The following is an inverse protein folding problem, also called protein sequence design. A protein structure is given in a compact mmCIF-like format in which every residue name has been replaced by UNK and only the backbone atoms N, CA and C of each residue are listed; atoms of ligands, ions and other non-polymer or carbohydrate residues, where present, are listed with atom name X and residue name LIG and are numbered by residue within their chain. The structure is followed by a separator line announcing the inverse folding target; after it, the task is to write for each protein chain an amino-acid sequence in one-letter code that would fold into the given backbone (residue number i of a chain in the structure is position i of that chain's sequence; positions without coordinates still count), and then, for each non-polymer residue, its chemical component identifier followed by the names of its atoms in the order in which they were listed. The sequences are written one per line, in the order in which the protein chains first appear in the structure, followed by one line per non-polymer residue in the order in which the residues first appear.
data_IF_254958411090
#
_entry.id   IF_254958411090
#
_cell.length_a   1.000
_cell.length_b   1.000
_cell.length_c   1.000
_cell.angle_alpha   90.00
_cell.angle_beta   90.00
_cell.angle_gamma   90.00
#
_symmetry.space_group_name_H-M   'P 1'
#
loop_
_entity.id
_entity.type
_entity.pdbx_description
1 polymer ?
#
# COMPACT_ATOMS: atom_id res chain seq x y z
N UNK A 1 10.36 -18.11 6.63
CA UNK A 1 11.39 -16.90 6.95
C UNK A 1 12.88 -17.83 7.57
N UNK A 2 14.05 -16.79 6.72
CA UNK A 2 15.06 -16.84 7.36
C UNK A 2 15.38 -16.05 8.24
N UNK A 3 15.59 -16.51 9.31
CA UNK A 3 15.85 -15.71 10.57
C UNK A 3 16.85 -14.33 10.28
N UNK A 4 16.61 -13.04 9.99
CA UNK A 4 17.44 -12.18 9.90
C UNK A 4 18.74 -12.05 10.69
N UNK A 5 19.62 -12.28 10.60
CA UNK A 5 20.97 -12.72 11.12
C UNK A 5 21.21 -11.07 11.81
N UNK A 6 21.05 -10.13 11.15
CA UNK A 6 21.49 -8.65 11.71
C UNK A 6 20.10 -7.75 11.42
N UNK A 7 19.78 -7.02 12.94
CA UNK A 7 19.40 -5.67 13.15
C UNK A 7 20.39 -4.46 12.74
N UNK A 8 21.58 -4.46 12.65
CA UNK A 8 22.29 -3.38 12.02
C UNK A 8 22.11 -2.56 13.55
N UNK A 9 21.83 -1.05 13.40
CA UNK A 9 21.76 -0.82 14.74
C UNK A 9 20.64 -0.37 15.33
N UNK A 10 19.26 -0.95 15.25
CA UNK A 10 17.89 -1.19 15.79
C UNK A 10 17.99 -1.26 16.67
N UNK A 11 17.75 -1.01 17.97
CA UNK A 11 17.28 -1.27 19.52
C UNK A 11 16.72 -2.54 19.59
N UNK A 12 16.85 -3.39 20.74
CA UNK A 12 16.48 -4.39 21.01
C UNK A 12 14.93 -4.55 21.18
N UNK A 13 14.33 -3.33 21.74
CA UNK A 13 13.12 -3.21 21.53
C UNK A 13 11.64 -3.59 20.75
N UNK A 14 12.46 -2.87 19.57
CA UNK A 14 12.06 -2.69 18.45
C UNK A 14 12.38 -4.18 17.59
N UNK A 15 13.06 -4.89 17.57
CA UNK A 15 12.90 -6.03 16.41
C UNK A 15 11.90 -7.14 16.30
N UNK A 16 11.04 -7.31 17.27
CA UNK A 16 9.74 -7.98 17.18
C UNK A 16 9.04 -6.80 16.33
N UNK A 17 8.88 -5.78 16.60
CA UNK A 17 7.75 -4.79 15.76
C UNK A 17 8.14 -5.02 14.33
N UNK A 18 10.01 -4.76 14.09
CA UNK A 18 10.54 -4.70 12.67
C UNK A 18 9.93 -6.43 11.99
N UNK A 19 10.40 -7.08 12.54
CA UNK A 19 10.01 -9.03 12.07
C UNK A 19 8.58 -8.98 11.77
N UNK A 20 7.71 -8.40 12.90
CA UNK A 20 6.19 -8.26 12.29
C UNK A 20 6.05 -7.80 11.27
N UNK A 21 6.42 -6.87 10.71
CA UNK A 21 6.28 -5.54 9.57
C UNK A 21 6.95 -6.12 8.54
N UNK A 22 8.06 -6.91 8.90
CA UNK A 22 8.47 -7.46 7.70
C UNK A 22 7.89 -8.68 6.61
N UNK A 23 7.53 -9.35 8.27
CA UNK A 23 6.82 -10.96 7.87
C UNK A 23 5.07 -10.33 7.22
N UNK A 24 4.57 -9.19 7.73
CA UNK A 24 3.50 -8.46 6.39
C UNK A 24 3.68 -8.01 4.99
N UNK A 25 4.99 -7.60 4.85
CA UNK A 25 5.17 -7.26 3.94
C UNK A 25 5.50 -8.83 3.12
N UNK A 26 6.52 -9.49 3.64
CA UNK A 26 6.57 -11.12 3.00
C UNK A 26 5.12 -11.72 2.36
N UNK A 27 4.44 -11.61 3.12
CA UNK A 27 2.83 -11.68 2.89
C UNK A 27 2.49 -11.27 1.85
N UNK A 28 2.50 -9.52 1.31
CA UNK A 28 2.54 -8.67 0.35
C UNK A 28 3.13 -9.28 -0.85
N UNK A 29 4.09 -9.58 -0.50
CA UNK A 29 5.10 -10.11 -1.61
C UNK A 29 4.85 -11.21 -2.31
N UNK A 30 4.35 -12.21 -1.24
CA UNK A 30 3.93 -13.81 -1.64
C UNK A 30 2.96 -13.55 -3.09
N UNK A 31 2.06 -12.33 -3.05
CA UNK A 31 0.95 -12.78 -3.80
C UNK A 31 1.17 -12.08 -5.09
N UNK A 32 2.75 -11.84 -5.28
CA UNK A 32 3.38 -11.83 -6.55
C UNK A 32 4.48 -12.67 -6.82
N UNK A 33 4.94 -13.02 -6.16
CA UNK A 33 6.26 -14.64 -6.63
C UNK A 33 4.93 -15.62 -6.37
N UNK A 34 4.31 -16.37 -5.65
CA UNK A 34 3.86 -17.32 -5.38
C UNK A 34 2.59 -17.83 -6.56
N UNK A 35 3.19 -19.05 -7.44
CA UNK A 35 2.09 -19.56 -8.44
C UNK A 35 0.98 -19.80 -7.83
N UNK A 36 0.24 -19.87 -6.31
CA UNK A 36 -0.90 -19.94 -6.24
C UNK A 36 -1.75 -18.56 -6.58
N UNK A 37 -1.05 -17.15 -6.96
CA UNK A 37 -1.74 -16.30 -7.86
C UNK A 37 -1.33 -15.67 -8.84
N UNK A 38 -1.17 -16.65 -9.39
CA UNK A 38 -0.93 -16.64 -10.88
C UNK A 38 -2.12 -16.06 -12.00
N UNK A 39 -3.19 -16.16 -12.01
CA UNK A 39 -4.92 -15.77 -11.84
C UNK A 39 -4.76 -13.76 -11.59
N UNK A 40 -3.81 -13.35 -10.49
CA UNK A 40 -3.72 -11.95 -10.37
C UNK A 40 -2.54 -11.24 -11.87
N UNK A 41 -1.66 -12.09 -11.96
CA UNK A 41 -0.91 -12.04 -13.38
C UNK A 41 -1.14 -12.63 -15.04
N UNK A 42 -1.68 -13.66 -14.86
CA UNK A 42 -2.42 -13.64 -16.13
C UNK A 42 -3.92 -13.63 -16.36
N UNK A 43 -4.39 -13.03 -17.31
CA UNK A 43 -5.96 -13.32 -17.46
C UNK A 43 -6.29 -14.03 -18.85
N UNK A 44 -6.95 -14.76 -18.84
CA UNK A 44 -7.84 -15.48 -20.04
C UNK A 44 -9.08 -15.03 -20.63
N UNK A 45 -9.15 -14.07 -21.63
CA UNK A 45 -10.43 -13.68 -21.47
C UNK A 45 -10.31 -15.24 -23.20
N UNK A 46 -12.18 -15.21 -22.94
CA UNK A 46 -12.39 -15.88 -23.98
C UNK A 46 -13.54 -15.01 -24.87
N UNK A 47 -13.44 -14.97 -26.67
CA UNK A 47 -13.63 -14.20 -27.13
C UNK A 47 -14.85 -14.85 -28.27
N UNK A 48 -15.73 -15.01 -28.77
CA UNK A 48 -16.33 -15.30 -29.85
C UNK A 48 -15.50 -15.57 -30.82
N UNK A 49 -16.24 -16.88 -31.36
CA UNK A 49 -15.04 -17.37 -32.81
C UNK A 49 -15.04 -16.52 -33.80
N UNK A 50 -16.34 -15.48 -34.04
CA UNK A 50 -15.98 -14.17 -34.85
C UNK A 50 -14.92 -13.66 -34.99
N UNK A 51 -14.18 -13.01 -34.13
CA UNK A 51 -13.31 -12.43 -33.37
C UNK A 51 -11.80 -13.47 -33.36
N UNK A 52 -11.85 -14.53 -33.56
CA UNK A 52 -10.57 -15.29 -33.50
C UNK A 52 -9.15 -15.55 -35.06
N UNK A 53 -10.25 -14.31 -35.79
CA UNK A 53 -9.07 -13.82 -36.66
C UNK A 53 -8.49 -12.61 -36.82
N UNK A 54 -9.78 -11.53 -35.93
CA UNK A 54 -8.98 -10.24 -35.50
C UNK A 54 -7.85 -9.90 -34.54
N UNK A 55 -8.26 -11.14 -33.43
CA UNK A 55 -7.37 -11.68 -32.35
C UNK A 55 -5.93 -12.14 -32.62
N UNK A 56 -5.83 -12.64 -33.85
CA UNK A 56 -4.73 -13.21 -34.20
C UNK A 56 -3.43 -12.10 -35.03
N UNK A 57 -4.77 -11.72 -35.23
CA UNK A 57 -3.60 -10.03 -36.29
C UNK A 57 -3.66 -8.96 -35.36
N UNK A 58 -3.55 -8.89 -33.69
CA UNK A 58 -3.23 -8.21 -32.88
C UNK A 58 -1.56 -8.47 -32.96
N UNK A 59 -0.62 -7.49 -32.84
CA UNK A 59 0.19 -7.02 -32.91
C UNK A 59 0.65 -5.87 -32.20
N UNK A 60 1.96 -5.91 -31.36
CA UNK A 60 2.41 -4.73 -30.86
C UNK A 60 3.14 -3.89 -31.36
N UNK A 61 3.03 -3.71 -32.52
CA UNK A 61 3.40 -2.39 -33.48
C UNK A 61 2.17 -1.86 -34.26
N UNK A 62 1.35 -2.90 -34.05
CA UNK A 62 0.12 -2.27 -35.39
C UNK A 62 -1.46 -1.99 -34.67
N UNK A 63 -1.37 -2.53 -33.86
CA UNK A 63 -3.05 -2.66 -33.37
C UNK A 63 -2.66 -3.20 -31.53
N UNK A 64 -2.62 -1.75 -30.36
CA UNK A 64 -2.64 -2.64 -29.24
C UNK A 64 -3.75 -3.34 -28.78
N UNK A 65 -3.70 -4.50 -27.68
CA UNK A 65 -4.89 -5.13 -27.32
C UNK A 65 -6.14 -4.02 -26.41
N UNK A 66 -5.64 -3.54 -25.60
CA UNK A 66 -6.72 -1.90 -25.50
C UNK A 66 -7.40 -1.60 -26.43
N UNK A 67 -7.07 -0.76 -27.59
CA UNK A 67 -7.69 -0.16 -28.73
C UNK A 67 -8.64 -1.50 -29.10
N UNK A 68 -8.04 -2.60 -29.40
CA UNK A 68 -9.07 -3.64 -29.36
C UNK A 68 -10.23 -3.95 -29.06
N UNK A 69 -10.10 -3.85 -27.60
CA UNK A 69 -11.01 -4.12 -26.41
C UNK A 69 -12.21 -3.13 -26.35
N UNK A 70 -11.35 -1.70 -26.74
CA UNK A 70 -12.23 -0.75 -26.76
C UNK A 70 -13.04 -0.40 -28.16
N UNK A 71 -12.75 -0.61 -29.26
CA UNK A 71 -13.80 -0.14 -30.42
C UNK A 71 -14.47 -1.49 -30.71
N UNK A 72 -14.55 -2.93 -30.10
CA UNK A 72 -15.12 -3.59 -30.25
C UNK A 72 -16.42 -3.74 -28.57
N UNK A 73 -15.68 -3.07 -27.73
CA UNK A 73 -17.05 -2.81 -26.71
C UNK A 73 -16.77 -3.90 -25.41
N UNK A 74 -15.39 -4.83 -25.31
CA UNK A 74 -15.08 -5.42 -24.32
C UNK A 74 -14.60 -4.69 -23.38
N UNK A 75 -15.89 -4.28 -22.85
CA UNK A 75 -15.30 -2.86 -21.93
C UNK A 75 -15.57 -3.42 -20.45
N UNK A 76 -16.03 -4.92 -19.98
CA UNK A 76 -16.01 -5.44 -19.06
C UNK A 76 -14.50 -6.13 -18.52
N UNK A 77 -14.21 -6.97 -19.81
CA UNK A 77 -13.11 -7.52 -19.91
C UNK A 77 -11.36 -6.56 -19.81
N UNK A 78 -11.92 -5.35 -20.68
CA UNK A 78 -10.46 -4.58 -20.09
C UNK A 78 -11.18 -3.88 -18.57
N UNK A 79 -11.79 -3.90 -18.30
CA UNK A 79 -11.54 -2.68 -16.72
C UNK A 79 -11.10 -4.06 -16.32
N UNK A 80 -11.14 -5.36 -16.53
CA UNK A 80 -10.47 -6.29 -15.92
C UNK A 80 -9.52 -6.75 -16.01
N UNK A 81 -8.68 -6.23 -16.85
CA UNK A 81 -7.42 -6.38 -17.63
C UNK A 81 -6.92 -5.51 -16.39
N UNK A 82 -6.96 -3.69 -16.60
CA UNK A 82 -6.30 -2.44 -16.19
C UNK A 82 -6.56 -2.91 -14.38
N UNK A 83 -7.82 -3.36 -14.08
CA UNK A 83 -7.72 -3.40 -12.74
C UNK A 83 -6.51 -4.55 -11.91
N UNK A 84 -6.44 -5.81 -12.81
CA UNK A 84 -5.15 -6.21 -12.11
C UNK A 84 -3.84 -5.62 -12.24
N UNK A 85 -3.66 -5.21 -13.38
CA UNK A 85 -2.26 -4.79 -13.91
C UNK A 85 -2.30 -3.38 -12.97
N UNK A 86 -3.01 -2.92 -12.36
CA UNK A 86 -3.44 -1.73 -11.81
C UNK A 86 -3.14 -2.05 -10.05
N UNK A 87 -3.64 -2.58 -10.03
CA UNK A 87 -3.43 -3.67 -8.76
C UNK A 87 -2.25 -4.51 -8.23
N UNK A 88 -1.39 -5.25 -9.32
CA UNK A 88 -0.01 -5.49 -9.79
C UNK A 88 1.16 -4.52 -9.10
N UNK A 89 0.83 -3.79 -10.16
CA UNK A 89 1.51 -2.37 -10.18
C UNK A 89 2.07 -1.70 -8.71
N UNK A 90 0.55 -1.04 -8.05
CA UNK A 90 0.46 -0.51 -6.63
C UNK A 90 0.90 -1.48 -5.41
N UNK A 91 0.95 -3.21 -5.65
CA UNK A 91 1.35 -4.25 -4.81
C UNK A 91 2.99 -3.92 -4.51
N UNK A 92 3.89 -4.31 -5.90
CA UNK A 92 4.77 -4.14 -6.72
C UNK A 92 5.88 -3.05 -5.36
N UNK A 93 5.00 -1.51 -5.96
CA UNK A 93 5.97 -0.45 -5.48
C UNK A 93 5.19 -0.28 -3.90
N UNK A 94 4.79 -0.93 -3.39
CA UNK A 94 4.70 -1.05 -1.85
C UNK A 94 5.74 -1.98 -1.10
N UNK A 95 5.87 -3.38 -1.91
CA UNK A 95 7.10 -3.79 -1.66
C UNK A 95 7.97 -3.56 -1.65
N UNK A 96 8.93 -2.18 -2.79
CA UNK A 96 9.72 -1.96 -2.62
C UNK A 96 9.75 -0.76 -1.79
N UNK A 97 9.06 0.12 -2.02
CA UNK A 97 9.08 1.06 -0.54
C UNK A 97 9.19 0.77 1.00
N UNK A 98 8.37 -0.32 1.08
CA UNK A 98 8.56 -0.63 2.64
C UNK A 98 9.26 -1.37 2.79
N UNK A 99 9.75 -2.58 2.17
CA UNK A 99 11.07 -3.16 2.15
C UNK A 99 12.59 -1.87 1.94
N UNK A 100 12.42 -1.83 1.30
CA UNK A 100 13.54 -0.12 1.34
C UNK A 100 13.52 0.26 2.49
N UNK A 101 12.37 1.21 3.10
CA UNK A 101 11.93 1.63 4.18
C UNK A 101 12.71 1.10 5.72
N UNK A 102 12.58 -0.14 5.83
CA UNK A 102 12.67 -0.94 6.29
C UNK A 102 13.89 -1.13 6.88
N UNK A 103 14.87 -1.70 5.53
CA UNK A 103 15.96 -1.55 5.39
C UNK A 103 17.14 -0.43 5.60
N UNK A 104 16.77 1.17 5.55
CA UNK A 104 16.82 2.36 6.02
C UNK A 104 16.80 2.31 6.97
N UNK A 105 15.55 2.01 7.65
CA UNK A 105 15.34 2.31 9.43
C UNK A 105 16.24 1.17 10.07
N UNK A 106 16.51 0.27 9.76
CA UNK A 106 17.88 -0.91 10.27
C UNK A 106 19.41 -0.09 10.71
N UNK A 107 19.17 0.37 9.61
CA UNK A 107 21.02 1.45 8.92
C UNK A 107 20.70 2.51 9.59
N UNK A 108 19.75 3.13 10.24
CA UNK A 108 19.50 4.32 10.97
C UNK A 108 19.52 5.43 9.98
N UNK A 109 18.74 5.24 8.77
CA UNK A 109 18.63 6.11 7.40
C UNK A 109 17.36 6.47 7.92
N UNK A 110 16.71 7.47 9.08
CA UNK A 110 15.40 7.56 8.77
C UNK A 110 14.54 8.47 8.10
N UNK A 111 15.79 9.63 7.70
CA UNK A 111 15.01 10.17 6.52
C UNK A 111 14.97 9.87 5.56
N UNK A 112 15.55 8.50 5.37
CA UNK A 112 15.28 8.22 3.72
C UNK A 112 13.78 7.05 4.06
N UNK A 113 13.88 6.41 5.50
CA UNK A 113 13.38 5.59 5.31
C UNK A 113 11.85 5.73 5.46
N UNK A 114 11.44 7.05 5.98
CA UNK A 114 10.16 7.63 5.83
C UNK A 114 9.46 8.57 5.23
N UNK A 115 10.75 8.82 4.18
CA UNK A 115 10.61 9.61 2.70
C UNK A 115 9.62 8.09 1.86
N UNK A 116 10.43 6.94 2.27
CA UNK A 116 9.78 6.03 1.49
C UNK A 116 8.53 5.27 1.83
N UNK A 117 8.31 5.83 3.46
CA UNK A 117 6.67 5.14 3.36
C UNK A 117 5.42 6.41 3.18
N UNK A 118 5.94 7.43 2.63
CA UNK A 118 5.23 8.32 2.16
C UNK A 118 4.21 7.84 1.11
N UNK A 119 4.88 6.96 -0.28
CA UNK A 119 3.94 6.82 -1.07
C UNK A 119 2.70 5.33 -0.95
N UNK A 120 3.31 4.69 -0.12
CA UNK A 120 2.59 3.49 0.09
C UNK A 120 1.31 4.51 0.98
N UNK A 121 1.08 5.03 1.82
CA UNK A 121 0.52 5.53 3.05
C UNK A 121 -0.21 6.47 2.39
N UNK A 122 0.42 7.50 2.03
CA UNK A 122 -0.90 8.86 1.61
C UNK A 122 -1.18 8.71 0.16
N UNK A 123 -0.80 7.56 -0.72
CA UNK A 123 -0.93 7.77 -1.84
C UNK A 123 -1.45 6.22 -2.66
N UNK A 124 -1.00 5.49 -2.16
CA UNK A 124 -1.32 3.67 -2.80
C UNK A 124 -2.46 3.95 -2.09
N UNK A 125 -2.88 3.66 -1.10
CA UNK A 125 -3.48 3.42 0.22
C UNK A 125 -5.27 3.62 -0.19
N UNK A 126 -4.85 5.13 -0.69
CA UNK A 126 -6.33 6.11 -1.25
C UNK A 126 -6.53 5.29 -2.40
N UNK A 127 -5.80 4.65 -3.21
CA UNK A 127 -6.02 4.09 -4.43
C UNK A 127 -6.71 3.02 -4.43
N UNK A 128 -5.89 2.10 -3.43
CA UNK A 128 -6.06 0.44 -2.98
C UNK A 128 -8.00 1.04 -2.48
N UNK A 129 -7.93 1.51 -1.42
CA UNK A 129 -9.43 2.29 -0.74
C UNK A 129 -10.62 2.39 -1.73
N UNK A 130 -10.45 3.28 -2.77
CA UNK A 130 -10.84 3.94 -3.80
C UNK A 130 -11.55 2.65 -4.93
N UNK A 131 -10.44 1.54 -5.59
CA UNK A 131 -10.59 0.76 -6.14
C UNK A 131 -11.37 -0.47 -5.19
N UNK A 132 -11.27 -0.32 -4.34
CA UNK A 132 -12.13 -0.96 -3.68
C UNK A 132 -13.79 -0.73 -3.44
N UNK A 133 -13.96 0.24 -3.13
CA UNK A 133 -15.30 1.00 -2.93
C UNK A 133 -16.29 1.83 -3.53
N UNK A 134 -15.23 2.52 -4.72
CA UNK A 134 -16.02 3.17 -6.04
C UNK A 134 -16.21 2.51 -6.69
N UNK A 135 -17.68 2.07 -7.42
CA UNK A 135 -17.64 1.22 -8.44
C UNK A 135 -17.46 1.14 -10.06
N UNK A 136 -17.05 2.29 -9.71
CA UNK A 136 -17.02 3.74 -11.24
C UNK A 136 -15.56 4.03 -11.08
N UNK A 137 -14.18 3.45 -10.25
CA UNK A 137 -13.28 3.84 -10.30
C UNK A 137 -12.44 3.17 -11.58
N UNK A 138 -12.56 1.96 -11.91
CA UNK A 138 -11.62 2.10 -12.74
C UNK A 138 -12.54 2.10 -14.54
N UNK A 139 -13.57 2.48 -14.42
CA UNK A 139 -14.20 3.38 -16.02
C UNK A 139 -13.63 4.57 -15.71
N UNK A 140 -13.87 5.50 -14.60
CA UNK A 140 -13.20 6.65 -14.81
C UNK A 140 -11.80 6.77 -15.05
N UNK A 141 -10.91 5.75 -14.29
CA UNK A 141 -9.36 5.90 -14.46
C UNK A 141 -9.21 5.11 -16.11
N UNK A 142 -9.68 4.84 -16.73
CA UNK A 142 -9.70 4.37 -18.49
C UNK A 142 -10.28 5.67 -18.72
N UNK A 143 -11.03 6.56 -18.47
CA UNK A 143 -12.14 6.98 -19.57
C UNK A 143 -12.22 8.40 -19.44
N UNK A 144 -11.76 9.29 -18.23
CA UNK A 144 -11.68 10.57 -17.56
C UNK A 144 -10.50 11.29 -17.83
N UNK A 145 -10.24 12.04 -18.84
CA UNK A 145 -9.84 13.05 -18.84
C UNK A 145 -8.91 13.62 -17.18
N UNK A 146 -7.83 13.58 -17.35
CA UNK A 146 -7.65 14.28 -15.88
C UNK A 146 -7.81 13.82 -14.92
N UNK A 147 -8.45 12.60 -14.88
CA UNK A 147 -8.77 11.63 -13.52
C UNK A 147 -7.47 11.82 -12.39
N UNK A 148 -7.90 12.46 -11.42
CA UNK A 148 -6.55 12.46 -10.28
C UNK A 148 -6.94 10.55 -8.96
N UNK A 149 -6.49 9.84 -9.24
CA UNK A 149 -6.80 8.86 -8.23
C UNK A 149 -6.62 9.06 -7.09
N UNK A 150 -5.76 9.97 -6.35
CA UNK A 150 -5.28 10.50 -5.31
C UNK A 150 -6.16 11.61 -4.60
N UNK A 151 -6.68 12.10 -5.45
CA UNK A 151 -7.47 13.73 -4.83
C UNK A 151 -8.53 13.05 -4.15
N UNK A 152 -8.69 13.24 -2.56
CA UNK A 152 -9.20 13.36 -1.76
C UNK A 152 -9.53 14.28 -0.75
N UNK A 153 -10.72 14.68 -0.27
CA UNK A 153 -10.78 15.57 1.01
C UNK A 153 -10.49 14.79 2.44
N UNK A 154 -10.14 15.77 3.46
CA UNK A 154 -10.18 14.39 4.47
C UNK A 154 -11.26 13.51 4.56
N UNK A 155 -12.74 14.11 4.64
CA UNK A 155 -13.93 13.43 5.33
C UNK A 155 -14.05 12.00 4.15
N UNK A 156 -14.02 12.41 2.67
CA UNK A 156 -13.35 11.55 1.91
C UNK A 156 -12.45 10.21 2.03
N UNK A 157 -11.37 10.60 3.09
CA UNK A 157 -10.60 9.37 3.35
C UNK A 157 -11.15 9.00 4.57
N UNK A 158 -11.88 9.67 5.33
CA UNK A 158 -12.54 8.69 6.58
C UNK A 158 -13.10 7.83 6.60
N UNK A 159 -14.23 8.68 5.02
CA UNK A 159 -15.37 7.61 4.70
C UNK A 159 -14.69 6.39 4.02
N UNK A 160 -13.98 5.94 3.47
CA UNK A 160 -13.24 4.75 2.10
C UNK A 160 -12.87 4.20 3.84
N UNK A 161 -12.26 4.57 4.51
CA UNK A 161 -11.63 3.65 5.78
C UNK A 161 -12.78 3.12 6.53
N UNK A 162 -13.99 3.64 6.87
CA UNK A 162 -14.96 2.95 7.57
C UNK A 162 -15.28 2.34 6.48
N UNK A 163 -16.07 2.14 4.94
CA UNK A 163 -16.15 1.70 3.85
C UNK A 163 -15.34 0.40 4.17
N UNK A 164 -13.88 0.60 4.14
CA UNK A 164 -13.71 -0.63 3.71
C UNK A 164 -12.68 -1.42 4.99
N UNK A 165 -13.20 -0.85 5.88
CA UNK A 165 -13.67 -1.40 7.70
C UNK A 165 -14.62 -2.60 7.87
N UNK A 166 -15.33 -2.05 7.25
CA UNK A 166 -16.59 -3.52 7.23
C UNK A 166 -16.50 -4.25 6.64
N UNK A 167 -15.46 -4.61 5.31
CA UNK A 167 -15.16 -5.38 5.02
C UNK A 167 -14.11 -6.22 5.85
N UNK A 168 -13.86 -5.80 7.04
CA UNK A 168 -12.76 -6.02 8.23
C UNK A 168 -13.88 -6.57 9.34
N UNK A 169 -14.69 -6.51 9.22
CA UNK A 169 -16.13 -6.93 10.63
C UNK A 169 -15.27 -5.59 11.48
N UNK A 170 -15.31 -4.46 11.60
CA UNK A 170 -15.32 -3.32 12.31
C UNK A 170 -14.15 -3.45 12.88
N UNK A 171 -12.47 -4.47 12.43
CA UNK A 171 -11.66 -5.35 13.35
C UNK A 171 -10.74 -3.34 13.66
N UNK A 172 -10.56 -2.66 13.00
CA UNK A 172 -10.13 -1.49 13.46
C UNK A 172 -10.31 -0.31 13.41
N UNK A 173 -10.01 0.65 14.54
CA UNK A 173 -10.69 1.63 14.71
C UNK A 173 -10.49 2.35 13.72
N UNK A 174 -11.65 3.40 12.78
CA UNK A 174 -11.02 4.27 11.75
C UNK A 174 -10.71 5.42 11.61
N UNK A 175 -11.08 5.80 13.35
CA UNK A 175 -10.26 7.11 13.95
C UNK A 175 -8.72 6.68 13.82
N UNK A 176 -8.22 5.92 14.22
CA UNK A 176 -6.96 5.80 15.25
C UNK A 176 -6.24 5.95 13.12
N UNK A 177 -6.69 4.82 12.44
CA UNK A 177 -6.07 4.60 11.06
C UNK A 177 -5.78 5.89 10.57
N UNK A 178 -7.50 7.03 10.73
CA UNK A 178 -6.84 8.11 9.99
C UNK A 178 -6.02 8.99 10.79
N UNK A 179 -6.19 9.50 12.27
CA UNK A 179 -5.24 9.81 12.37
C UNK A 179 -3.93 9.83 12.77
N UNK A 180 -3.38 8.61 12.30
CA UNK A 180 -2.10 8.00 12.50
C UNK A 180 -1.63 8.16 10.91
N UNK A 181 -2.37 8.06 9.78
CA UNK A 181 -2.14 8.38 8.40
C UNK A 181 -1.92 10.11 7.42
N UNK A 182 -3.54 10.16 8.18
CA UNK A 182 -3.60 11.39 7.29
C UNK A 182 -4.36 12.75 8.15
N UNK A 183 -4.22 12.44 9.47
CA UNK A 183 -4.31 14.07 10.19
C UNK A 183 -3.12 15.14 10.28
N UNK A 184 -3.44 16.15 9.77
CA UNK A 184 -2.55 17.59 9.82
C UNK A 184 -2.51 18.40 10.80
N UNK A 185 -3.61 18.10 12.14
CA UNK A 185 -3.42 18.39 13.17
C UNK A 185 -2.56 17.42 14.02
N UNK A 186 -2.46 15.92 13.76
CA UNK A 186 -1.63 15.26 14.80
C UNK A 186 0.02 15.28 14.31
N UNK A 187 1.09 15.96 15.30
CA UNK A 187 2.22 16.58 14.73
C UNK A 187 2.67 15.25 13.97
N UNK A 188 2.87 13.68 14.65
CA UNK A 188 3.47 12.60 14.66
C UNK A 188 2.45 12.28 13.80
N UNK A 189 1.40 12.18 13.01
CA UNK A 189 0.79 11.45 11.70
C UNK A 189 2.26 11.66 10.30
N UNK A 190 1.69 10.25 9.83
CA UNK A 190 2.54 9.85 8.50
C UNK A 190 2.74 11.40 7.83
N UNK A 191 1.53 11.51 7.24
CA UNK A 191 1.95 12.85 7.21
C UNK A 191 2.71 14.24 7.69
N UNK A 192 2.49 14.23 8.71
CA UNK A 192 3.46 15.27 8.83
C UNK A 192 5.10 14.53 8.83
N UNK A 193 5.35 13.72 9.28
CA UNK A 193 6.41 13.27 9.54
C UNK A 193 7.25 12.94 8.57
N UNK A 194 6.76 12.46 7.25
CA UNK A 194 7.26 12.23 5.80
C UNK A 194 7.59 13.50 5.10
N UNK A 195 6.49 14.48 5.29
CA UNK A 195 6.58 16.13 4.73
C UNK A 195 8.03 16.49 5.76
N UNK A 196 8.32 16.29 6.82
CA UNK A 196 9.73 16.62 7.17
C UNK A 196 10.72 16.02 6.54
N UNK A 197 10.75 14.31 6.29
CA UNK A 197 11.80 13.86 5.94
C UNK A 197 12.14 14.61 3.96
N UNK A 198 10.95 14.69 3.55
CA UNK A 198 11.23 15.07 2.10
C UNK A 198 11.87 16.58 1.72
N UNK A 199 10.87 17.15 2.48
CA UNK A 199 11.10 18.57 2.82
C UNK A 199 12.22 19.39 3.70
N UNK A 200 13.28 19.95 2.67
CA UNK A 200 14.23 21.12 3.67
C UNK A 200 13.46 21.60 4.82
N UNK A 201 12.47 22.32 4.36
CA UNK A 201 11.80 23.29 5.38
C UNK A 201 10.50 23.26 5.14
N UNK A 202 9.64 23.20 6.40
CA UNK A 202 8.74 23.04 5.87
C UNK A 202 7.65 24.53 6.99
N UNK A 203 6.82 25.14 6.55
CA UNK A 203 5.83 26.38 7.37
C UNK A 203 4.71 26.47 7.56
N UNK A 204 4.01 25.51 6.04
CA UNK A 204 2.95 25.55 5.84
C UNK A 204 1.63 25.14 7.10
N UNK A 205 2.30 24.30 7.49
CA UNK A 205 1.67 23.73 8.53
C UNK A 205 1.91 23.91 10.28
N UNK A 206 1.78 24.56 11.04
CA UNK A 206 2.33 24.59 12.48
C UNK A 206 3.14 22.95 13.53
N UNK A 207 1.76 22.44 12.72
CA UNK A 207 2.37 20.99 13.42
C UNK A 207 3.86 19.91 13.01
N UNK A 208 4.17 20.86 11.96
CA UNK A 208 5.40 19.82 11.28
C UNK A 208 6.10 20.97 11.11
N UNK A 209 6.41 22.21 11.40
CA UNK A 209 7.13 23.30 11.02
C UNK A 209 8.58 23.17 11.57
N UNK A 210 9.24 23.43 10.67
CA UNK A 210 10.44 23.47 11.07
C UNK A 210 11.05 24.68 12.14
N UNK A 211 11.97 23.78 12.99
CA UNK A 211 12.18 24.92 13.98
C UNK A 211 13.31 26.15 13.63
N UNK A 212 13.41 27.33 14.05
CA UNK A 212 14.78 28.32 14.00
C UNK A 212 16.12 27.52 13.68
N UNK A 213 16.61 27.78 12.66
CA UNK A 213 18.53 27.35 12.76
C UNK A 213 18.33 25.61 12.54
N UNK A 214 17.05 24.92 12.17
CA UNK A 214 16.91 23.90 11.59
C UNK A 214 16.77 23.42 10.14
N UNK A 215 16.65 22.42 9.52
CA UNK A 215 16.31 21.85 8.27
C UNK A 215 15.83 20.33 8.61
N UNK A 216 15.12 20.15 8.89
CA UNK A 216 14.26 19.30 9.14
C UNK A 216 14.84 17.89 10.02
N UNK A 217 15.09 16.45 9.27
CA UNK A 217 15.56 15.50 9.14
C UNK A 217 17.00 15.59 9.01
N UNK A 218 18.04 16.56 7.76
CA UNK A 218 18.88 16.71 7.99
C UNK A 218 19.78 16.89 8.96
N UNK A 219 19.63 17.54 9.96
CA UNK A 219 20.11 18.37 11.41
C UNK A 219 19.34 16.90 12.25
N UNK A 220 18.78 15.64 12.17
CA UNK A 220 18.47 14.92 13.05
C UNK A 220 19.59 14.37 14.26
N UNK A 221 19.43 14.78 15.39
CA UNK A 221 20.23 13.90 16.26
C UNK A 221 19.76 12.34 16.56
N UNK A 222 21.14 11.86 17.18
CA UNK A 222 20.78 10.30 17.88
C UNK A 222 19.59 10.37 18.90
N UNK A 223 19.44 11.39 19.74
CA UNK A 223 17.68 11.22 20.33
C UNK A 223 16.61 11.48 19.17
N UNK A 224 16.85 12.02 18.45
CA UNK A 224 15.90 12.23 17.41
C UNK A 224 15.70 10.82 16.98
N UNK A 225 16.67 9.95 16.48
CA UNK A 225 17.05 8.71 15.55
C UNK A 225 15.77 8.16 16.45
N UNK A 226 16.40 7.85 17.71
CA UNK A 226 15.81 7.20 19.11
C UNK A 226 14.27 7.33 19.01
N UNK A 227 13.79 8.62 18.76
CA UNK A 227 12.22 8.90 19.04
C UNK A 227 11.59 8.48 17.64
N UNK A 228 12.38 9.05 16.46
CA UNK A 228 11.77 8.64 15.24
C UNK A 228 11.79 6.74 15.03
N UNK A 229 12.27 5.85 15.46
CA UNK A 229 12.55 4.75 15.97
C UNK A 229 11.03 4.07 16.54
N UNK A 230 10.93 4.41 17.68
CA UNK A 230 9.88 4.45 18.54
C UNK A 230 8.58 5.14 17.73
N UNK A 231 8.46 5.98 17.45
CA UNK A 231 7.18 6.15 16.31
C UNK A 231 7.00 5.04 15.22
N UNK A 232 8.04 4.73 14.55
CA UNK A 232 7.93 3.65 13.72
C UNK A 232 7.56 2.43 13.88
N UNK A 233 8.00 1.97 15.07
CA UNK A 233 7.64 0.55 15.29
C UNK A 233 6.18 0.27 16.14
N UNK A 234 6.09 2.04 16.96
CA UNK A 234 5.11 1.88 17.04
C UNK A 234 3.24 1.96 16.58
N UNK A 235 3.75 2.62 15.38
CA UNK A 235 2.71 3.09 14.59
C UNK A 235 2.66 1.90 13.04
N UNK A 236 3.41 2.14 12.84
CA UNK A 236 3.96 0.77 11.56
C UNK A 236 2.95 -0.38 11.69
N UNK A 237 3.35 -1.58 12.70
CA UNK A 237 2.35 -2.67 12.43
C UNK A 237 1.23 -2.29 12.48
N UNK A 238 0.54 -1.30 13.32
CA UNK A 238 -0.99 -1.66 12.75
C UNK A 238 -1.72 -1.19 11.51
N UNK A 239 -0.87 0.46 10.89
CA UNK A 239 -1.43 0.66 9.34
C UNK A 239 -0.74 -0.05 8.60
N UNK A 240 0.25 -0.92 8.18
CA UNK A 240 1.20 -2.25 7.52
C UNK A 240 -0.47 -3.19 7.83
N UNK A 241 -0.57 -3.75 8.65
CA UNK A 241 -1.41 -4.88 8.77
C UNK A 241 -2.86 -4.26 8.17
N UNK A 242 -3.56 -2.65 8.33
CA UNK A 242 -4.90 -2.18 7.75
C UNK A 242 -4.26 -2.56 5.91
N UNK A 243 -3.31 -1.90 5.24
CA UNK A 243 -2.87 -2.04 4.39
C UNK A 243 -2.90 -3.60 3.75
N UNK A 244 -2.27 -4.50 4.58
CA UNK A 244 -2.13 -5.61 3.64
C UNK A 244 -3.65 -6.51 3.89
N UNK A 245 -4.20 -6.50 5.13
CA UNK A 245 -5.52 -7.10 4.96
C UNK A 245 -6.49 -6.30 4.00
N UNK A 246 -6.23 -5.35 3.35
CA UNK A 246 -6.63 -4.43 2.58
C UNK A 246 -6.00 -5.07 1.01
N UNK A 247 -4.80 -5.15 0.51
CA UNK A 247 -4.18 -5.77 -0.51
C UNK A 247 -4.91 -7.54 -0.11
N UNK A 248 -5.00 -7.87 0.08
CA UNK A 248 -5.18 -9.14 0.66
C UNK A 248 -6.82 -9.40 -0.04
N UNK A 249 -8.02 -8.11 0.35
CA UNK A 249 -9.29 -8.18 -0.19
C UNK A 249 -9.52 -7.81 -1.59
N UNK A 250 -8.22 -7.34 -1.93
CA UNK A 250 -8.57 -6.64 -3.55
C UNK A 250 -8.32 -7.73 -4.39
N UNK A 251 -6.85 -8.79 -3.90
CA UNK A 251 -6.44 -9.89 -4.59
C UNK A 251 -7.59 -11.15 -4.75
N UNK A 252 -8.47 -11.09 -3.72
CA UNK A 252 -9.14 -11.93 -3.65
C UNK A 252 -10.94 -11.62 -4.17
N UNK A 253 -11.01 -10.32 -4.45
CA UNK A 253 -11.79 -9.93 -5.15
C UNK A 253 -11.70 -9.87 -6.67
N UNK A 254 -10.20 -9.38 -6.60
CA UNK A 254 -9.93 -9.45 -8.21
C UNK A 254 -9.60 -10.69 -9.25
N UNK A 255 -9.60 -11.69 -8.63
CA UNK A 255 -9.15 -13.69 -8.44
C UNK A 255 -9.91 -14.64 -8.08
N UNK A 256 -9.65 -15.87 -9.17
CA UNK A 256 -10.37 -16.67 -8.77
C UNK A 256 -10.29 -17.52 -7.49
N UNK A 257 -9.36 -17.29 -6.60
CA UNK A 257 -8.37 -17.42 -5.78
C UNK A 257 -9.38 -18.16 -4.40
N UNK A 258 -9.49 -19.90 -4.09
CA UNK A 258 -9.93 -19.72 -2.83
C UNK A 258 -9.90 -19.33 -1.91
N UNK A 259 -11.41 -18.59 -1.17
CA UNK A 259 -11.50 -17.68 0.09
C UNK A 259 -10.35 -18.74 1.21
N UNK A 260 -10.19 -19.65 1.63
CA UNK A 260 -9.51 -20.25 2.22
C UNK A 260 -8.07 -20.05 2.40
N UNK A 261 -7.08 -19.94 1.24
CA UNK A 261 -5.67 -19.43 0.92
C UNK A 261 -5.62 -17.73 2.14
N UNK A 262 -6.76 -16.84 2.00
CA UNK A 262 -6.46 -15.56 2.69
C UNK A 262 -6.93 -16.06 4.21
N UNK A 263 -7.96 -16.44 4.50
CA UNK A 263 -8.16 -16.98 5.60
C UNK A 263 -6.87 -17.71 6.71
N UNK A 264 -6.07 -18.49 5.66
CA UNK A 264 -5.01 -18.75 6.31
C UNK A 264 -3.99 -18.29 6.15
N UNK A 265 -3.71 -17.05 5.91
CA UNK A 265 -2.83 -15.66 5.69
C UNK A 265 -3.46 -14.99 6.92
N UNK A 266 -4.38 -14.45 6.95
CA UNK A 266 -4.81 -14.20 8.35
C UNK A 266 -4.79 -14.68 9.67
N UNK A 267 -4.94 -15.88 9.80
CA UNK A 267 -4.23 -16.85 10.71
C UNK A 267 -3.06 -16.72 11.24
N UNK A 268 -2.42 -16.74 10.20
CA UNK A 268 -0.45 -16.40 10.55
C UNK A 268 -0.65 -14.92 10.98
N UNK A 269 -0.84 -13.90 10.02
CA UNK A 269 -0.36 -12.68 10.69
C UNK A 269 -1.15 -12.51 12.60
N UNK A 270 -2.59 -12.90 12.73
CA UNK A 270 -3.16 -13.53 14.06
C UNK A 270 -1.96 -13.80 15.00
N UNK A 271 -1.71 -15.18 14.33
CA UNK A 271 -0.70 -16.04 15.53
C UNK A 271 0.70 -15.30 15.60
N UNK A 272 1.02 -14.61 14.72
CA UNK A 272 3.01 -14.10 14.83
C UNK A 272 2.51 -12.61 15.88
N UNK A 273 1.22 -12.20 15.34
CA UNK A 273 1.14 -10.65 16.31
C UNK A 273 0.71 -10.79 17.83
N UNK A 274 0.35 -12.04 18.27
CA UNK A 274 0.17 -12.37 19.50
C UNK A 274 1.69 -13.31 19.94
N UNK A 275 2.46 -13.37 19.38
CA UNK A 275 3.87 -14.01 19.45
C UNK A 275 4.49 -12.80 20.02
N UNK A 276 4.63 -12.06 18.99
CA UNK A 276 5.69 -10.77 18.85
C UNK A 276 5.55 -9.71 20.35
N UNK A 277 3.87 -9.55 20.79
CA UNK A 277 3.38 -8.73 21.44
C UNK A 277 3.05 -7.59 20.96
N UNK A 278 2.77 -7.40 19.43
CA UNK A 278 2.72 -6.36 18.34
C UNK A 278 1.19 -6.23 18.88
N UNK A 279 1.00 -4.64 19.78
CA UNK A 279 -0.32 -4.39 19.33
C UNK A 279 -0.70 -2.81 18.53
#
# INVERSE_FOLDING_TARGET
MKKRKYYYYLPKEYWKKHDYCEFLITQIEDLILNKVFEDLHTQTIKFPDEYSELIKSIDEESNHLFDFLEEHKFTDELNHIVRNQLLQGLIRETCYSIQESLLCSLKMRMTVSFTLLRKPFLEILIVLMRMLNDNDFIENFNNTENFDPIKSTPEQKKILIEKTNIFFYDKYNCTDVFEYIFDKNQSDSIFNITNNAIHLFTDRNPNNKTEKQNLNFIFSTYENTESQWEYIYETLPMILNFLTDLIDLLVLKCTSIEQKVFTNRINKREKLRKLNNVC
#
